data_IF_338826181724
#
_entry.id   IF_338826181724
#
_cell.length_a   1.000
_cell.length_b   1.000
_cell.length_c   1.000
_cell.angle_alpha   90.00
_cell.angle_beta   90.00
_cell.angle_gamma   90.00
#
_symmetry.space_group_name_H-M   'P 1'
#
loop_
_entity.id
_entity.type
_entity.pdbx_description
1 polymer ?
#
# COMPACT_ATOMS: atom_id res chain seq x y z
N UNK A 1 -2.02 -16.36 10.41
CA UNK A 1 -3.07 -17.26 10.03
C UNK A 1 -3.23 -17.73 8.72
N UNK A 2 -2.67 -18.76 8.40
CA UNK A 2 -2.68 -19.98 7.40
C UNK A 2 -3.47 -20.08 6.68
N UNK A 3 -3.15 -20.65 4.97
CA UNK A 3 -3.88 -20.13 3.81
C UNK A 3 -4.88 -21.13 4.07
N UNK A 4 -4.73 -22.62 4.55
CA UNK A 4 -5.78 -23.62 4.93
C UNK A 4 -7.27 -23.24 5.28
N UNK A 5 -6.79 -21.98 6.61
CA UNK A 5 -7.73 -21.52 8.03
C UNK A 5 -8.75 -20.61 6.53
N UNK A 6 -8.76 -19.76 6.12
CA UNK A 6 -8.98 -18.98 4.82
C UNK A 6 -10.38 -20.17 4.26
N UNK A 7 -9.45 -21.20 3.67
CA UNK A 7 -9.87 -21.70 2.62
C UNK A 7 -11.23 -22.48 3.43
N UNK A 8 -10.96 -23.26 4.45
CA UNK A 8 -11.85 -23.72 5.39
C UNK A 8 -13.32 -22.85 5.95
N UNK A 9 -12.70 -21.66 6.13
CA UNK A 9 -13.82 -19.99 6.75
C UNK A 9 -14.07 -20.44 5.11
N UNK A 10 -13.61 -20.12 3.83
CA UNK A 10 -14.67 -19.65 2.80
C UNK A 10 -15.73 -21.21 2.16
N UNK A 11 -15.21 -22.40 2.80
CA UNK A 11 -15.66 -23.69 2.23
C UNK A 11 -16.94 -23.76 3.49
N UNK A 12 -16.75 -23.11 4.21
CA UNK A 12 -17.84 -23.61 5.55
C UNK A 12 -18.82 -23.10 5.64
N UNK A 13 -19.52 -22.58 6.73
CA UNK A 13 -20.68 -22.02 6.62
C UNK A 13 -20.44 -20.52 6.52
N UNK A 14 -22.04 -19.96 5.89
CA UNK A 14 -21.57 -18.43 5.80
C UNK A 14 -21.90 -17.67 7.03
N UNK A 15 -22.60 -18.21 8.15
CA UNK A 15 -22.56 -17.91 9.59
C UNK A 15 -21.40 -17.44 10.11
N UNK A 16 -20.71 -18.83 10.13
CA UNK A 16 -19.25 -18.88 10.50
C UNK A 16 -18.31 -17.92 10.33
N UNK A 17 -18.11 -17.69 8.76
CA UNK A 17 -17.64 -16.46 8.22
C UNK A 17 -17.88 -15.18 8.65
N UNK A 18 -19.11 -14.91 8.63
CA UNK A 18 -20.04 -13.53 9.33
C UNK A 18 -19.12 -13.42 10.87
N UNK A 19 -19.86 -14.22 11.04
CA UNK A 19 -19.07 -14.00 12.40
C UNK A 19 -17.60 -13.54 12.79
N UNK A 20 -16.83 -14.46 11.70
CA UNK A 20 -15.51 -14.19 12.05
C UNK A 20 -15.09 -12.64 11.78
N UNK A 21 -15.73 -12.28 10.69
CA UNK A 21 -15.40 -10.85 10.07
C UNK A 21 -16.17 -9.83 11.28
N UNK A 22 -17.12 -10.22 11.54
CA UNK A 22 -17.54 -9.47 13.14
C UNK A 22 -16.86 -9.38 13.79
N UNK A 23 -16.22 -10.62 14.47
CA UNK A 23 -15.66 -10.11 15.42
C UNK A 23 -13.64 -9.49 15.18
N UNK A 24 -13.72 -9.27 14.03
CA UNK A 24 -11.97 -8.18 13.30
C UNK A 24 -12.62 -6.98 13.23
N UNK A 25 -14.18 -6.51 13.34
CA UNK A 25 -14.67 -5.21 12.98
C UNK A 25 -15.18 -5.02 11.50
N UNK A 26 -14.11 -6.05 10.57
CA UNK A 26 -14.86 -6.29 9.06
C UNK A 26 -16.05 -6.28 8.66
N UNK A 27 -17.02 -6.30 9.30
CA UNK A 27 -18.52 -6.01 8.84
C UNK A 27 -19.16 -5.54 10.53
N UNK A 28 -20.44 -4.64 10.21
CA UNK A 28 -21.41 -4.39 11.51
C UNK A 28 -21.73 -5.66 12.39
N UNK A 29 -21.81 -5.17 13.41
CA UNK A 29 -22.32 -6.17 14.45
C UNK A 29 -22.36 -5.46 15.82
N UNK A 30 -23.76 -5.01 16.02
CA UNK A 30 -24.94 -5.18 14.96
C UNK A 30 -24.88 -3.93 13.76
N UNK A 31 -26.13 -3.56 12.86
CA UNK A 31 -25.66 -2.46 12.11
C UNK A 31 -26.96 -1.33 13.22
N UNK A 32 -26.57 -0.13 13.08
CA UNK A 32 -27.98 0.73 13.68
C UNK A 32 -28.79 1.11 12.26
N UNK A 33 -29.91 0.91 12.78
CA UNK A 33 -30.65 1.98 11.60
C UNK A 33 -30.97 2.97 11.32
N UNK A 34 -30.43 3.90 10.62
CA UNK A 34 -30.61 5.28 10.09
C UNK A 34 -31.49 6.24 10.71
N UNK A 35 -32.86 5.26 10.27
CA UNK A 35 -34.21 6.26 10.73
C UNK A 35 -34.38 5.68 12.18
N UNK A 36 -34.52 4.69 12.79
CA UNK A 36 -35.28 4.84 13.90
C UNK A 36 -33.91 4.72 15.38
N UNK A 37 -32.53 4.49 14.87
CA UNK A 37 -31.45 4.42 15.50
C UNK A 37 -31.26 3.38 16.31
N UNK A 38 -32.15 2.29 16.64
CA UNK A 38 -32.28 0.99 17.30
C UNK A 38 -31.06 -0.01 16.21
N UNK A 39 -30.82 -1.08 17.13
CA UNK A 39 -29.77 -1.87 16.35
C UNK A 39 -31.20 -3.43 15.39
N UNK A 40 -30.39 -3.01 14.23
CA UNK A 40 -30.83 -3.86 13.46
C UNK A 40 -30.73 -5.61 13.83
N UNK A 41 -31.47 -6.35 13.74
CA UNK A 41 -31.73 -7.87 13.62
C UNK A 41 -30.72 -8.43 12.25
N UNK A 42 -30.22 -9.60 12.42
CA UNK A 42 -29.42 -10.43 11.41
C UNK A 42 -30.62 -11.36 10.63
N UNK A 43 -31.12 -11.48 9.43
CA UNK A 43 -32.32 -12.63 8.84
C UNK A 43 -31.66 -13.07 7.98
N UNK A 44 -32.24 -14.12 7.85
CA UNK A 44 -31.95 -15.20 6.30
C UNK A 44 -32.11 -14.78 5.15
N UNK A 45 -31.73 -14.84 4.30
CA UNK A 45 -32.01 -14.34 3.31
C UNK A 45 -31.51 -15.54 1.90
N UNK A 46 -31.97 -16.15 1.45
CA UNK A 46 -31.58 -17.60 0.51
C UNK A 46 -30.75 -17.13 -0.95
N UNK A 47 -31.85 -16.05 -1.49
CA UNK A 47 -31.88 -15.52 -2.33
C UNK A 47 -30.76 -14.49 -2.60
N UNK A 48 -29.50 -14.22 -1.62
CA UNK A 48 -28.41 -13.54 -1.33
C UNK A 48 -27.00 -14.32 -1.29
N UNK A 49 -25.97 -13.17 -1.53
CA UNK A 49 -24.76 -14.21 -1.99
C UNK A 49 -24.44 -14.59 -0.49
N UNK A 50 -24.68 -13.79 0.43
CA UNK A 50 -24.45 -13.26 1.86
C UNK A 50 -25.15 -14.13 2.53
N UNK A 51 -26.51 -14.91 2.09
CA UNK A 51 -27.08 -15.70 3.10
C UNK A 51 -27.66 -15.03 3.89
N UNK A 52 -27.80 -13.34 4.25
CA UNK A 52 -28.36 -13.15 5.22
C UNK A 52 -28.03 -11.66 4.92
N UNK A 53 -29.23 -10.73 5.21
CA UNK A 53 -29.27 -9.12 5.87
C UNK A 53 -29.96 -8.59 7.04
N UNK A 54 -29.56 -7.28 7.10
CA UNK A 54 -29.69 -6.55 8.47
C UNK A 54 -31.66 -6.57 8.03
N UNK A 55 -32.48 -6.10 9.05
CA UNK A 55 -33.90 -5.71 8.79
C UNK A 55 -33.85 -4.99 10.72
N UNK A 56 -34.58 -3.77 10.42
CA UNK A 56 -34.88 -3.13 11.34
C UNK A 56 -36.21 -3.88 12.43
N UNK A 57 -36.71 -4.05 13.46
CA UNK A 57 -37.46 -3.94 14.17
C UNK A 57 -38.53 -2.80 14.32
N UNK A 58 -37.99 -1.96 14.07
CA UNK A 58 -39.30 -0.58 14.17
C UNK A 58 -39.39 -0.07 12.72
N UNK A 59 -38.94 -0.01 11.64
CA UNK A 59 -39.85 0.67 10.71
C UNK A 59 -39.40 -0.01 9.32
N UNK A 60 -38.72 -1.87 10.10
CA UNK A 60 -39.23 -2.74 9.16
C UNK A 60 -37.79 -2.55 7.89
N UNK A 61 -37.02 -1.18 7.27
CA UNK A 61 -36.00 -1.35 6.79
C UNK A 61 -35.23 -2.30 6.34
N UNK A 62 -34.85 -2.85 5.26
CA UNK A 62 -33.65 -3.56 5.00
C UNK A 62 -32.23 -3.04 4.59
N UNK A 63 -31.10 -3.69 4.77
CA UNK A 63 -29.51 -3.03 4.54
C UNK A 63 -29.11 -4.41 4.28
N UNK A 64 -27.74 -4.35 3.40
CA UNK A 64 -26.81 -4.96 2.91
C UNK A 64 -26.00 -5.55 4.86
N UNK A 65 -25.84 -6.82 4.92
CA UNK A 65 -24.89 -7.10 5.35
C UNK A 65 -23.40 -6.14 5.46
N UNK A 66 -23.03 -5.95 3.92
CA UNK A 66 -22.19 -5.23 4.10
C UNK A 66 -21.70 -3.72 4.11
N UNK A 67 -23.02 -2.98 4.74
CA UNK A 67 -23.08 -1.77 4.65
C UNK A 67 -22.14 -1.25 5.56
N UNK A 68 -21.50 0.10 5.05
CA UNK A 68 -20.33 0.83 5.72
C UNK A 68 -19.00 -0.07 5.68
N UNK A 69 -18.89 -1.34 5.08
CA UNK A 69 -18.00 -1.47 5.26
C UNK A 69 -17.01 -2.16 3.93
N UNK A 70 -15.68 -2.09 3.62
CA UNK A 70 -15.05 -2.46 2.45
C UNK A 70 -15.57 -3.60 1.57
N UNK A 71 -16.22 -4.16 2.11
CA UNK A 71 -17.31 -5.35 1.38
C UNK A 71 -17.90 -5.04 0.47
N UNK A 72 -18.90 -3.68 0.91
CA UNK A 72 -19.70 -2.79 0.11
C UNK A 72 -19.71 -2.74 -1.05
N UNK A 73 -18.30 -2.25 -1.72
CA UNK A 73 -18.12 -2.14 -3.19
C UNK A 73 -18.12 -3.24 -4.22
N UNK A 74 -18.19 -4.36 -3.64
CA UNK A 74 -17.95 -5.81 -4.36
C UNK A 74 -19.23 -6.58 -4.29
N UNK A 75 -20.63 -6.45 -4.38
CA UNK A 75 -21.68 -6.90 -3.79
C UNK A 75 -22.26 -8.04 -4.13
N UNK A 76 -21.56 -8.58 -5.30
CA UNK A 76 -21.94 -9.62 -6.25
C UNK A 76 -20.59 -11.30 -6.03
N UNK A 77 -19.93 -10.44 -5.13
CA UNK A 77 -18.98 -11.48 -5.02
C UNK A 77 -18.94 -11.96 -3.75
N UNK A 78 -18.76 -13.72 -3.29
CA UNK A 78 -19.18 -14.23 -2.05
C UNK A 78 -17.91 -13.21 -0.89
N UNK A 79 -18.42 -13.22 0.24
CA UNK A 79 -17.46 -13.11 1.23
C UNK A 79 -16.07 -13.60 1.40
N UNK A 80 -16.18 -14.91 1.10
CA UNK A 80 -15.22 -15.88 1.02
C UNK A 80 -13.77 -15.40 -0.04
N UNK A 81 -14.76 -15.15 -0.96
CA UNK A 81 -13.95 -14.75 -2.13
C UNK A 81 -13.18 -13.87 -2.15
N UNK A 82 -13.81 -12.76 -1.76
CA UNK A 82 -12.95 -11.12 -1.59
C UNK A 82 -11.98 -11.41 -0.57
N UNK A 83 -12.49 -12.08 0.54
CA UNK A 83 -11.33 -12.72 2.02
C UNK A 83 -10.19 -13.34 1.17
N UNK A 84 -10.42 -14.29 0.29
CA UNK A 84 -9.04 -14.59 -0.72
C UNK A 84 -8.49 -13.87 -1.63
N UNK A 85 -8.80 -12.72 -2.25
CA UNK A 85 -8.75 -12.18 -2.89
C UNK A 85 -7.41 -11.50 -1.84
N UNK A 86 -8.02 -11.02 -0.86
CA UNK A 86 -7.19 -10.05 0.05
C UNK A 86 -5.72 -11.14 0.47
N UNK A 87 -5.77 -11.95 0.50
CA UNK A 87 -4.93 -12.77 1.02
C UNK A 87 -3.87 -13.06 -0.30
N UNK A 88 -4.21 -13.43 -1.55
CA UNK A 88 -3.23 -12.74 -2.83
C UNK A 88 -2.59 -11.93 -2.75
N UNK A 89 -3.00 -11.13 -2.71
CA UNK A 89 -3.02 -9.45 -2.55
C UNK A 89 -1.91 -9.09 -1.93
N UNK A 90 -2.21 -9.55 -0.43
CA UNK A 90 -0.60 -9.43 0.07
C UNK A 90 0.09 -10.41 0.24
N UNK A 91 -0.13 -12.02 -0.48
CA UNK A 91 1.06 -12.83 -0.86
C UNK A 91 1.71 -11.95 -2.36
N UNK A 92 1.32 -10.89 -2.81
CA UNK A 92 2.03 -10.27 -4.08
C UNK A 92 1.83 -11.11 -5.60
N UNK A 93 1.12 -12.28 -5.40
CA UNK A 93 0.49 -12.64 -6.54
C UNK A 93 0.21 -11.74 -7.17
N UNK A 94 0.20 -12.05 -8.41
CA UNK A 94 -0.45 -11.33 -10.02
C UNK A 94 -1.63 -11.83 -9.91
N UNK A 95 -2.49 -10.36 -10.39
CA UNK A 95 -3.65 -10.16 -10.52
C UNK A 95 -4.46 -11.43 -11.67
N UNK A 96 -3.09 -11.91 -12.80
CA UNK A 96 -3.70 -12.87 -14.04
C UNK A 96 -3.66 -14.08 -13.06
N UNK A 97 -3.15 -14.27 -12.08
CA UNK A 97 -2.35 -15.56 -11.21
C UNK A 97 -4.15 -15.83 -10.23
N UNK A 98 -4.18 -14.68 -9.24
CA UNK A 98 -5.27 -15.01 -8.78
C UNK A 98 -6.63 -15.12 -9.19
N UNK A 99 -6.63 -14.34 -10.22
CA UNK A 99 -7.93 -14.44 -10.90
C UNK A 99 -7.83 -15.92 -11.50
N UNK A 100 -6.84 -16.62 -12.13
CA UNK A 100 -7.12 -17.86 -12.50
C UNK A 100 -7.45 -18.90 -11.37
N UNK A 101 -6.79 -18.58 -10.16
CA UNK A 101 -6.88 -19.51 -9.24
C UNK A 101 -8.19 -19.72 -8.59
N UNK A 102 -8.21 -18.24 -8.25
CA UNK A 102 -9.92 -18.39 -7.76
C UNK A 102 -11.73 -18.22 -9.11
N UNK A 103 -10.76 -18.62 -10.13
CA UNK A 103 -11.82 -18.66 -11.34
C UNK A 103 -12.59 -17.64 -11.38
N UNK A 104 -11.70 -16.44 -11.19
CA UNK A 104 -12.55 -14.86 -11.43
C UNK A 104 -12.32 -14.35 -12.60
N UNK A 105 -13.20 -13.37 -13.06
CA UNK A 105 -12.83 -12.39 -14.32
C UNK A 105 -11.56 -11.57 -13.78
N UNK A 106 -10.58 -11.42 -14.60
CA UNK A 106 -9.26 -10.56 -14.29
C UNK A 106 -9.60 -9.44 -14.24
N UNK A 107 -10.64 -8.54 -15.11
CA UNK A 107 -11.27 -7.25 -14.39
C UNK A 107 -11.77 -7.24 -13.14
N UNK A 108 -12.54 -7.86 -12.74
CA UNK A 108 -13.17 -8.26 -11.14
C UNK A 108 -12.00 -8.41 -10.46
N UNK A 109 -10.67 -8.82 -10.69
CA UNK A 109 -9.34 -9.00 -9.80
C UNK A 109 -8.89 -7.54 -9.58
N UNK A 110 -8.77 -7.07 -11.12
CA UNK A 110 -7.96 -5.68 -10.98
C UNK A 110 -8.60 -4.73 -10.53
N UNK A 111 -9.82 -4.65 -10.03
CA UNK A 111 -10.64 -3.70 -9.90
C UNK A 111 -10.36 -4.06 -7.84
N UNK A 112 -10.54 -5.47 -7.85
CA UNK A 112 -10.27 -5.26 -6.19
C UNK A 112 -8.65 -4.94 -6.07
N UNK A 113 -7.64 -5.44 -6.41
CA UNK A 113 -6.50 -5.09 -6.19
C UNK A 113 -6.29 -3.51 -6.17
N UNK A 114 -6.52 -2.57 -6.91
CA UNK A 114 -6.66 -1.23 -7.34
C UNK A 114 -7.04 -0.59 -5.55
N UNK A 115 -8.26 -1.44 -5.22
CA UNK A 115 -9.14 -0.87 -3.87
C UNK A 115 -8.40 -1.05 -2.77
N UNK A 116 -7.70 -2.40 -3.18
CA UNK A 116 -7.25 -2.08 -1.87
C UNK A 116 -5.37 -1.76 -2.17
N UNK A 117 -5.19 -1.29 -3.15
CA UNK A 117 -3.69 -0.46 -3.02
C UNK A 117 -4.63 0.95 -2.74
N UNK A 118 -5.14 1.45 -2.85
CA UNK A 118 -6.23 2.67 -2.10
C UNK A 118 -6.40 2.56 -0.73
N UNK A 119 -6.71 1.20 -0.30
CA UNK A 119 -6.36 0.67 1.58
C UNK A 119 -5.16 1.19 1.84
N UNK A 120 -3.71 0.88 0.97
CA UNK A 120 -2.43 1.00 1.74
C UNK A 120 -2.33 3.32 1.59
N UNK A 121 -2.71 3.79 0.23
CA UNK A 121 -2.50 4.95 0.23
C UNK A 121 -3.10 5.66 1.51
N UNK A 122 -4.40 5.32 1.97
CA UNK A 122 -5.20 6.30 2.59
C UNK A 122 -4.92 5.74 3.67
N UNK A 123 -4.02 4.49 4.43
CA UNK A 123 -3.39 4.23 5.98
C UNK A 123 -2.24 5.34 6.04
N UNK A 124 -1.01 5.17 4.58
CA UNK A 124 -0.24 6.23 4.62
C UNK A 124 -0.50 7.54 4.46
N UNK A 125 -1.54 7.93 4.64
CA UNK A 125 -2.00 9.88 4.28
C UNK A 125 -2.01 9.74 6.02
N UNK A 126 -3.11 8.60 6.47
CA UNK A 126 -3.46 9.34 8.20
C UNK A 126 -2.57 9.05 9.23
N UNK A 127 -1.23 7.45 8.77
CA UNK A 127 -0.59 7.74 9.43
C UNK A 127 1.09 7.63 9.14
N UNK A 128 1.41 8.73 8.50
CA UNK A 128 2.30 9.28 7.68
C UNK A 128 3.44 7.79 7.91
N UNK A 129 4.74 7.80 7.29
CA UNK A 129 5.88 7.03 7.91
C UNK A 129 7.09 8.32 7.79
N UNK A 130 6.88 9.47 7.36
CA UNK A 130 7.63 10.37 7.84
C UNK A 130 7.69 11.51 8.89
N UNK A 131 8.23 12.39 9.48
CA UNK A 131 10.02 11.97 9.10
C UNK A 131 10.26 10.89 9.68
N UNK A 132 11.46 10.63 8.88
CA UNK A 132 12.83 9.47 9.54
C UNK A 132 13.89 9.96 9.40
N UNK A 133 14.87 9.13 10.03
CA UNK A 133 16.29 9.52 10.60
C UNK A 133 16.57 10.82 11.38
N UNK A 134 17.43 11.73 11.57
CA UNK A 134 17.67 12.32 12.67
C UNK A 134 19.33 12.31 12.99
N UNK A 135 19.55 12.74 13.84
CA UNK A 135 21.53 12.52 14.22
C UNK A 135 21.78 11.27 14.58
N UNK A 136 22.99 10.65 13.86
CA UNK A 136 23.61 9.50 13.20
C UNK A 136 22.93 8.54 12.33
N UNK A 137 21.94 9.03 12.03
CA UNK A 137 21.46 8.05 10.91
C UNK A 137 21.87 8.42 9.43
N UNK A 138 21.34 7.68 8.71
CA UNK A 138 22.08 7.72 7.43
C UNK A 138 20.44 7.75 6.71
N UNK A 139 20.71 8.99 6.04
CA UNK A 139 19.33 8.77 5.04
C UNK A 139 19.92 9.19 3.17
N UNK A 140 19.60 8.10 2.32
CA UNK A 140 19.89 8.28 1.04
C UNK A 140 18.81 8.58 0.12
N UNK A 141 19.58 9.85 -0.50
CA UNK A 141 18.19 9.87 -1.91
C UNK A 141 18.99 9.58 -3.47
N UNK A 142 18.20 9.40 -4.00
CA UNK A 142 18.18 8.98 -5.72
C UNK A 142 16.74 9.08 -6.15
N UNK A 143 17.17 9.28 -7.72
CA UNK A 143 15.96 9.01 -8.74
C UNK A 143 16.03 8.12 -9.77
N UNK A 144 14.69 7.91 -9.77
CA UNK A 144 14.98 6.41 -10.80
C UNK A 144 13.99 6.18 -11.84
N UNK A 145 14.23 5.73 -13.04
CA UNK A 145 13.24 5.88 -14.37
C UNK A 145 12.01 5.24 -14.16
N UNK A 146 11.25 5.04 -14.17
CA UNK A 146 9.95 3.99 -14.18
C UNK A 146 9.59 4.40 -15.49
N UNK A 147 10.05 4.21 -16.97
CA UNK A 147 9.30 3.91 -18.21
C UNK A 147 9.52 2.65 -18.66
N UNK A 148 8.37 2.37 -19.31
CA UNK A 148 8.65 0.61 -20.08
C UNK A 148 9.82 0.81 -21.15
N UNK A 149 10.70 0.12 -20.72
CA UNK A 149 11.47 0.12 -21.60
C UNK A 149 11.17 -0.78 -23.42
N UNK A 150 10.87 -0.23 -24.22
CA UNK A 150 10.55 -1.01 -25.92
C UNK A 150 12.01 -1.73 -25.63
N UNK A 151 11.10 -3.58 -25.52
CA UNK A 151 11.91 -4.42 -26.42
C UNK A 151 12.08 -4.51 -27.63
N UNK A 152 13.62 -4.31 -27.95
CA UNK A 152 13.96 -4.44 -29.73
C UNK A 152 13.44 -3.40 -30.57
N UNK A 153 13.54 -2.31 -29.37
CA UNK A 153 13.05 -0.72 -30.29
C UNK A 153 11.33 -0.50 -31.02
N UNK A 154 11.09 -1.82 -30.81
CA UNK A 154 9.54 -1.94 -31.26
C UNK A 154 8.84 -1.86 -30.12
N UNK A 155 7.41 -1.32 -30.71
CA UNK A 155 6.50 0.15 -29.71
C UNK A 155 6.22 1.23 -29.83
N UNK A 156 5.40 1.90 -28.93
CA UNK A 156 5.37 3.32 -28.46
C UNK A 156 6.05 3.53 -27.12
N UNK A 157 7.06 4.35 -27.64
CA UNK A 157 8.03 5.09 -26.61
C UNK A 157 6.87 6.14 -25.63
N UNK A 158 7.57 5.84 -24.56
CA UNK A 158 6.86 6.78 -23.84
C UNK A 158 6.66 8.21 -23.77
N UNK A 159 5.84 8.82 -23.44
CA UNK A 159 5.99 10.23 -25.08
C UNK A 159 6.70 11.45 -23.40
N UNK A 160 6.94 10.96 -22.46
CA UNK A 160 7.08 12.09 -21.52
C UNK A 160 8.04 10.48 -20.23
N UNK A 161 8.96 10.93 -19.60
CA UNK A 161 9.88 9.92 -18.67
C UNK A 161 9.31 10.58 -17.29
N UNK A 162 8.48 9.09 -16.47
CA UNK A 162 8.54 9.29 -15.82
C UNK A 162 9.49 8.63 -14.33
N UNK A 163 9.66 10.14 -13.58
CA UNK A 163 10.63 9.88 -12.55
C UNK A 163 10.23 9.59 -11.08
N UNK A 164 10.87 8.82 -10.67
CA UNK A 164 10.22 8.71 -8.94
C UNK A 164 11.48 8.95 -7.92
N UNK A 165 11.76 9.59 -7.19
CA UNK A 165 12.11 10.38 -6.01
C UNK A 165 11.99 9.53 -5.34
N UNK A 166 13.86 9.26 -4.15
CA UNK A 166 13.57 7.94 -3.37
C UNK A 166 14.15 8.43 -2.19
N UNK A 167 13.82 8.51 -1.07
CA UNK A 167 14.26 8.68 0.22
C UNK A 167 14.42 7.65 0.80
N UNK A 168 15.51 6.85 1.50
CA UNK A 168 15.31 5.95 2.23
C UNK A 168 16.59 5.99 3.56
N UNK A 169 16.29 5.66 4.13
CA UNK A 169 16.62 5.15 5.91
C UNK A 169 17.64 3.93 6.42
N UNK A 170 18.47 4.06 6.84
CA UNK A 170 19.36 3.05 7.23
C UNK A 170 19.38 2.76 8.58
N UNK A 171 18.25 3.01 9.36
CA UNK A 171 17.51 2.97 10.61
C UNK A 171 17.00 1.42 10.82
N UNK A 172 16.53 1.21 9.69
CA UNK A 172 15.90 -0.04 9.81
C UNK A 172 17.07 -1.49 8.65
N UNK A 173 16.81 -2.49 8.90
CA UNK A 173 17.79 -3.62 8.05
C UNK A 173 16.02 -4.50 7.85
N UNK A 174 16.58 -4.74 6.77
CA UNK A 174 16.44 -4.29 5.21
C UNK A 174 15.78 -2.75 5.26
N UNK A 175 16.75 -1.87 4.49
CA UNK A 175 16.38 -0.18 4.73
C UNK A 175 14.92 0.18 4.12
N UNK A 176 14.60 1.16 4.48
CA UNK A 176 12.51 1.68 4.56
C UNK A 176 12.86 3.08 3.69
N UNK A 177 12.18 3.13 2.97
CA UNK A 177 12.21 4.30 2.30
C UNK A 177 10.57 5.06 2.54
N UNK A 178 10.59 6.33 1.82
CA UNK A 178 9.91 7.24 0.82
C UNK A 178 10.14 7.83 -0.22
N UNK A 179 9.04 7.13 -1.55
CA UNK A 179 9.29 7.49 -2.57
C UNK A 179 7.91 7.91 -3.16
N UNK A 180 8.09 9.12 -3.95
CA UNK A 180 7.13 9.92 -4.75
C UNK A 180 7.45 10.17 -6.50
N UNK A 181 6.22 10.03 -6.98
CA UNK A 181 6.35 10.28 -8.51
C UNK A 181 6.78 11.75 -8.68
N UNK A 182 7.45 12.15 -9.61
CA UNK A 182 7.43 13.52 -9.44
C UNK A 182 8.12 13.82 -10.94
N UNK A 183 7.52 15.26 -11.24
CA UNK A 183 7.44 15.46 -12.79
C UNK A 183 8.82 16.38 -12.98
N UNK A 184 9.41 16.90 -12.11
CA UNK A 184 10.65 17.33 -12.18
C UNK A 184 12.06 16.77 -11.11
N UNK A 185 13.15 17.19 -11.65
CA UNK A 185 14.41 16.66 -10.61
C UNK A 185 15.27 17.69 -10.11
N UNK A 186 14.43 18.85 -9.95
CA UNK A 186 15.64 19.93 -9.53
C UNK A 186 14.93 20.31 -8.20
N UNK A 187 15.87 21.46 -7.72
CA UNK A 187 16.17 22.01 -6.35
C UNK A 187 14.49 22.23 -5.85
N UNK A 188 13.27 23.22 -7.06
CA UNK A 188 12.55 23.35 -6.04
C UNK A 188 11.47 22.46 -5.61
N UNK A 189 11.79 21.05 -7.09
CA UNK A 189 10.93 20.12 -6.44
C UNK A 189 10.93 19.16 -5.79
N UNK A 190 12.67 19.14 -5.42
CA UNK A 190 13.78 17.81 -4.22
C UNK A 190 13.31 18.25 -3.01
N UNK A 191 13.77 19.57 -2.85
CA UNK A 191 14.13 19.69 -1.57
C UNK A 191 12.90 20.13 -0.54
N UNK A 192 11.59 20.62 -0.80
CA UNK A 192 10.23 20.46 -0.06
C UNK A 192 10.01 18.69 0.57
N UNK A 193 10.31 18.06 -0.50
CA UNK A 193 10.17 16.51 -0.28
C UNK A 193 10.91 16.38 0.92
N UNK A 194 12.56 16.58 0.44
CA UNK A 194 13.67 16.21 1.43
C UNK A 194 13.29 16.85 3.28
N UNK A 195 12.60 17.92 2.71
CA UNK A 195 12.54 18.74 4.01
C UNK A 195 11.41 18.27 5.06
N UNK A 196 10.26 17.51 3.94
CA UNK A 196 9.36 16.62 4.59
C UNK A 196 9.67 15.25 5.37
N UNK A 197 10.45 14.89 4.55
CA UNK A 197 10.88 13.12 5.49
C UNK A 197 11.99 12.94 6.14
N UNK A 198 12.95 14.10 6.50
CA UNK A 198 13.51 13.94 7.12
C UNK A 198 13.56 14.84 8.47
N UNK A 199 14.40 13.82 9.94
CA UNK A 199 14.64 14.99 11.27
C UNK A 199 15.75 15.95 11.21
N UNK A 200 15.35 16.59 11.73
CA UNK A 200 16.54 17.69 12.22
C UNK A 200 17.76 16.53 12.36
N UNK A 201 19.15 17.48 11.85
CA UNK A 201 20.30 16.22 11.97
C UNK A 201 20.84 15.17 11.47
N UNK A 202 19.90 15.44 10.45
CA UNK A 202 20.49 14.11 9.24
C UNK A 202 21.53 14.42 8.43
N UNK A 203 21.98 13.03 8.16
CA UNK A 203 23.38 12.90 7.14
C UNK A 203 22.86 12.47 5.93
N UNK A 204 22.83 13.24 4.89
CA UNK A 204 22.31 12.99 3.67
C UNK A 204 23.36 12.41 2.64
N UNK A 205 23.15 11.22 2.24
CA UNK A 205 23.88 10.86 1.05
C UNK A 205 22.94 10.62 -0.34
N UNK A 206 23.75 11.39 -1.18
CA UNK A 206 23.04 11.92 -2.83
C UNK A 206 24.72 11.27 -3.96
N UNK A 207 23.82 11.06 -5.18
CA UNK A 207 25.28 11.36 -5.87
C UNK A 207 25.19 12.89 -6.27
N UNK A 208 26.31 12.78 -7.33
CA UNK A 208 26.86 14.01 -8.05
C UNK A 208 25.52 15.18 -8.58
N UNK A 209 24.53 14.61 -8.40
CA UNK A 209 23.66 15.24 -9.68
C UNK A 209 23.32 16.90 -9.18
N UNK A 210 23.45 18.04 -10.01
CA UNK A 210 23.67 19.34 -9.49
C UNK A 210 22.35 19.89 -8.64
N UNK A 211 21.10 19.30 -8.65
CA UNK A 211 20.20 19.58 -7.78
C UNK A 211 20.17 19.38 -6.27
N UNK A 212 21.47 18.51 -5.69
CA UNK A 212 21.87 18.12 -4.93
C UNK A 212 22.49 19.09 -3.92
N UNK A 213 23.79 19.86 -5.24
CA UNK A 213 24.74 20.70 -4.57
C UNK A 213 24.64 21.48 -3.32
N UNK A 214 24.98 21.73 -2.25
CA UNK A 214 24.14 23.13 -1.63
C UNK A 214 23.55 22.92 -0.81
N UNK A 215 22.84 21.88 -0.72
CA UNK A 215 21.74 20.95 0.07
C UNK A 215 21.91 21.26 1.74
N UNK A 216 22.91 21.33 2.46
CA UNK A 216 23.03 21.37 3.95
C UNK A 216 22.50 22.69 4.03
N UNK A 217 23.21 23.90 3.12
CA UNK A 217 22.88 25.03 3.28
C UNK A 217 21.77 25.40 3.17
N UNK A 218 20.77 25.01 2.32
CA UNK A 218 19.37 25.28 1.72
C UNK A 218 18.18 24.85 2.73
N UNK A 219 18.91 23.19 3.55
CA UNK A 219 17.30 22.31 4.38
C UNK A 219 18.15 22.32 5.85
N UNK A 220 17.74 22.79 7.01
CA UNK A 220 17.94 22.95 7.68
C UNK A 220 17.46 21.55 8.39
N UNK A 221 17.08 20.92 8.34
CA UNK A 221 17.21 19.48 8.78
C UNK A 221 18.34 18.64 8.46
N UNK A 222 19.69 18.62 7.42
CA UNK A 222 20.44 18.68 7.14
C UNK A 222 21.53 19.20 7.53
N UNK A 223 22.18 17.87 8.51
CA UNK A 223 22.84 18.33 9.38
C UNK A 223 24.59 18.25 8.46
N UNK A 224 24.76 17.30 7.67
CA UNK A 224 25.90 16.88 7.07
C UNK A 224 25.28 16.76 4.81
N UNK A 225 25.52 16.89 4.14
CA UNK A 225 25.11 16.05 2.64
C UNK A 225 26.95 15.75 2.16
N UNK A 226 26.82 14.50 2.48
CA UNK A 226 28.07 13.50 1.35
C UNK A 226 27.57 12.80 -0.06
N UNK A 227 28.52 13.38 -0.69
CA UNK A 227 28.71 12.84 -2.41
C UNK A 227 28.61 11.97 -2.52
N UNK A 228 28.40 10.78 -2.95
CA UNK A 228 28.73 9.24 -3.56
C UNK A 228 28.79 9.25 -4.95
N UNK A 229 30.34 9.50 -5.29
CA UNK A 229 30.83 9.67 -6.75
C UNK A 229 30.43 7.87 -7.24
N UNK A 230 29.76 7.20 -8.15
CA UNK A 230 29.78 5.49 -8.49
C UNK A 230 30.57 5.39 -9.32
N UNK A 231 31.17 6.73 -10.18
CA UNK A 231 32.50 6.57 -11.28
C UNK A 231 33.69 6.15 -10.76
N UNK A 232 33.81 6.57 -9.23
CA UNK A 232 35.24 6.23 -8.76
C UNK A 232 34.87 4.98 -7.70
N UNK A 233 34.36 4.56 -6.77
CA UNK A 233 33.62 3.62 -5.84
C UNK A 233 32.50 2.98 -5.70
N UNK A 234 31.97 1.93 -5.70
CA UNK A 234 31.06 1.45 -4.82
C UNK A 234 30.83 1.51 -4.05
N UNK A 235 31.84 1.73 -3.12
CA UNK A 235 31.95 2.19 -1.36
C UNK A 235 32.90 3.34 -1.60
N UNK A 236 32.75 4.00 -0.75
CA UNK A 236 33.66 5.20 -0.02
C UNK A 236 34.47 4.70 1.00
N UNK A 237 36.18 4.45 0.38
CA UNK A 237 37.08 3.94 1.19
C UNK A 237 37.56 4.60 2.46
N UNK A 238 36.92 5.76 2.61
CA UNK A 238 36.94 6.67 3.82
C UNK A 238 35.70 6.00 4.95
N UNK A 239 34.82 5.96 4.58
CA UNK A 239 33.50 6.36 5.49
C UNK A 239 33.10 4.97 5.15
N UNK A 240 33.11 3.99 4.51
CA UNK A 240 32.53 2.67 4.25
C UNK A 240 31.62 2.65 3.88
N UNK A 241 30.82 3.91 3.84
CA UNK A 241 29.28 4.30 2.83
C UNK A 241 29.57 3.54 1.03
N UNK A 242 28.82 3.16 0.73
CA UNK A 242 27.89 2.98 -0.52
C UNK A 242 26.19 3.20 -0.36
N UNK A 243 25.84 3.44 -1.65
CA UNK A 243 24.78 3.69 -2.19
C UNK A 243 23.53 2.37 -2.37
N UNK A 244 24.27 1.31 -2.29
CA UNK A 244 23.36 -0.90 -2.33
C UNK A 244 22.21 -0.67 -1.53
N UNK A 245 21.84 -0.04 -0.73
CA UNK A 245 20.53 0.12 -0.05
C UNK A 245 19.35 0.62 -1.12
N UNK A 246 19.78 1.90 -1.25
CA UNK A 246 18.80 2.27 -2.24
C UNK A 246 18.56 1.71 -3.89
N UNK A 247 20.07 1.58 -4.31
CA UNK A 247 19.98 0.36 -5.38
C UNK A 247 18.69 -0.43 -5.13
N UNK A 248 18.82 -1.66 -4.26
CA UNK A 248 18.12 -2.27 -3.87
C UNK A 248 16.67 -2.13 -3.73
N UNK A 249 16.55 -1.24 -3.07
CA UNK A 249 15.30 -0.75 -3.21
C UNK A 249 14.63 -0.42 -4.25
N UNK A 250 15.52 0.09 -5.38
CA UNK A 250 14.80 0.26 -6.81
C UNK A 250 14.65 -1.21 -7.84
N UNK A 251 16.01 -1.97 -7.50
CA UNK A 251 15.72 -3.13 -7.87
C UNK A 251 14.10 -4.26 -7.24
N UNK A 252 13.71 -3.86 -6.34
CA UNK A 252 12.74 -4.61 -6.08
C UNK A 252 11.51 -3.39 -6.33
N UNK A 253 11.20 -2.61 -6.29
CA UNK A 253 10.25 -1.68 -7.24
C UNK A 253 10.60 -2.05 -8.27
N UNK A 254 11.13 -1.99 -9.28
CA UNK A 254 11.03 -1.98 -10.77
C UNK A 254 10.82 -3.88 -10.62
N UNK A 255 11.52 -4.95 -9.91
CA UNK A 255 11.20 -6.04 -10.49
C UNK A 255 9.66 -6.27 -9.56
N UNK A 256 8.86 -5.65 -9.18
CA UNK A 256 7.52 -5.64 -8.98
C UNK A 256 6.75 -4.75 -9.70
N UNK A 257 7.23 -4.00 -10.77
CA UNK A 257 6.92 -3.29 -11.81
C UNK A 257 6.47 -4.56 -12.98
N UNK A 258 7.81 -5.11 -13.35
CA UNK A 258 8.31 -5.93 -13.91
C UNK A 258 7.36 -7.43 -13.91
N UNK A 259 6.63 -7.66 -12.99
CA UNK A 259 5.61 -8.69 -12.55
C UNK A 259 4.61 -8.90 -12.95
N UNK A 260 4.42 -7.45 -12.98
CA UNK A 260 3.40 -6.31 -13.18
C UNK A 260 2.42 -6.45 -15.07
N UNK A 261 4.00 -6.60 -15.89
CA UNK A 261 3.89 -6.20 -17.14
C UNK A 261 3.59 -4.98 -17.21
N UNK A 262 4.34 -4.15 -16.29
CA UNK A 262 4.44 -2.70 -16.29
C UNK A 262 3.11 -1.70 -15.30
N UNK A 263 3.07 -0.90 -15.45
CA UNK A 263 2.06 -0.17 -14.30
C UNK A 263 1.98 1.45 -15.00
N UNK A 264 1.11 1.95 -15.36
CA UNK A 264 -0.06 2.98 -16.09
C UNK A 264 0.77 3.87 -15.15
N UNK A 265 1.17 5.30 -15.35
CA UNK A 265 1.25 6.39 -15.22
C UNK A 265 0.91 6.79 -14.08
N UNK A 266 -0.78 6.67 -13.97
CA UNK A 266 -1.69 7.63 -13.33
C UNK A 266 -1.91 6.24 -11.87
N UNK A 267 -1.20 4.85 -12.19
CA UNK A 267 -1.54 4.43 -11.17
C UNK A 267 0.01 3.97 -10.37
N UNK A 268 0.68 4.67 -10.71
CA UNK A 268 2.78 4.67 -10.28
C UNK A 268 2.66 4.90 -8.81
N UNK A 269 1.75 5.87 -8.63
CA UNK A 269 1.94 6.57 -6.71
C UNK A 269 1.28 5.44 -5.96
N UNK A 270 0.15 4.98 -6.87
CA UNK A 270 -0.58 4.05 -5.25
C UNK A 270 0.33 2.60 -5.54
N UNK A 271 0.95 1.96 -6.58
CA UNK A 271 2.10 1.34 -6.71
C UNK A 271 3.05 1.72 -5.36
N UNK A 272 3.79 2.38 -5.53
CA UNK A 272 4.69 3.22 -4.81
C UNK A 272 4.24 2.82 -2.96
N UNK A 273 2.91 3.79 -2.67
CA UNK A 273 2.28 3.70 -1.78
C UNK A 273 1.96 2.63 -1.41
N UNK A 274 1.58 1.20 -2.11
CA UNK A 274 1.38 -0.32 -1.60
C UNK A 274 2.85 -1.07 -1.08
N UNK A 275 3.76 -0.88 -1.93
CA UNK A 275 5.17 -0.87 -1.38
C UNK A 275 5.65 0.07 -0.44
N UNK A 276 5.58 1.00 -0.46
CA UNK A 276 5.87 1.64 0.86
C UNK A 276 5.12 0.89 2.59
N UNK A 277 3.98 1.02 2.49
CA UNK A 277 3.34 0.09 3.21
C UNK A 277 3.47 -1.56 3.59
N UNK A 278 3.97 -1.88 2.59
CA UNK A 278 4.40 -3.46 2.52
C UNK A 278 5.78 -3.02 3.83
N UNK A 279 6.64 -2.40 3.19
CA UNK A 279 8.09 -2.15 3.58
C UNK A 279 7.42 -1.83 5.53
N UNK A 280 7.08 -0.57 5.72
CA UNK A 280 6.44 -0.08 6.86
C UNK A 280 5.46 -0.32 7.72
N UNK A 281 4.67 -1.57 7.38
CA UNK A 281 3.56 -1.76 8.05
C UNK A 281 3.23 -3.12 8.33
N UNK A 282 3.51 -4.34 6.88
CA UNK A 282 3.51 -5.34 6.89
C UNK A 282 3.85 -6.34 8.33
N UNK A 283 5.05 -5.99 8.20
CA UNK A 283 5.57 -7.14 9.50
C UNK A 283 6.37 -8.16 8.72
N UNK A 284 6.60 -9.26 9.01
CA UNK A 284 7.10 -10.47 8.59
C UNK A 284 6.15 -10.92 7.58
N UNK A 285 5.74 -11.98 7.08
CA UNK A 285 5.37 -12.99 5.98
C UNK A 285 4.16 -13.67 6.68
N UNK A 286 4.49 -13.98 7.95
CA UNK A 286 3.15 -14.50 8.76
C UNK A 286 1.93 -13.42 9.43
N UNK A 287 2.46 -12.26 9.94
CA UNK A 287 1.76 -11.09 10.14
C UNK A 287 0.97 -10.72 9.18
N UNK A 288 1.76 -10.26 7.71
CA UNK A 288 1.36 -9.55 7.11
C UNK A 288 -0.21 -9.16 6.89
N UNK A 289 -1.16 -10.43 6.30
CA UNK A 289 -2.56 -10.33 6.51
C UNK A 289 -3.05 -9.89 7.87
N UNK A 290 -2.64 -10.45 8.82
CA UNK A 290 -3.46 -9.74 9.70
C UNK A 290 -3.38 -8.19 9.87
N UNK A 291 -2.26 -8.00 9.64
CA UNK A 291 -1.95 -6.30 9.95
C UNK A 291 -2.54 -5.52 8.82
N UNK A 292 -2.58 -6.21 7.69
CA UNK A 292 -3.93 -5.56 6.45
C UNK A 292 -4.98 -5.78 6.97
N UNK A 293 -5.84 -6.92 7.53
CA UNK A 293 -6.97 -6.72 8.16
C UNK A 293 -7.25 -5.70 8.44
N UNK A 294 -6.31 -5.50 9.71
CA UNK A 294 -6.40 -4.75 11.03
C UNK A 294 -6.75 -3.17 10.46
N UNK A 295 -5.86 -2.63 9.00
CA UNK A 295 -6.09 -1.59 8.37
C UNK A 295 -7.66 -1.25 7.74
N UNK A 296 -8.04 -2.10 7.31
CA UNK A 296 -9.82 -2.19 6.84
C UNK A 296 -10.37 -1.28 7.59
N UNK A 297 -10.58 -1.68 8.96
CA UNK A 297 -11.80 -1.31 9.56
C UNK A 297 -11.57 0.26 9.95
N UNK A 298 -10.07 0.55 10.24
CA UNK A 298 -9.56 1.93 10.21
C UNK A 298 -10.83 2.77 9.50
N UNK A 299 -10.12 2.51 7.92
CA UNK A 299 -10.90 3.35 7.10
C UNK A 299 -12.36 3.47 6.74
N UNK A 300 -12.79 2.15 7.30
CA UNK A 300 -14.26 2.12 7.15
C UNK A 300 -15.59 1.97 8.41
N UNK A 301 -15.87 2.95 8.61
CA UNK A 301 -16.56 3.07 9.79
C UNK A 301 -17.66 1.89 9.91
N UNK A 302 -17.19 0.95 10.40
CA UNK A 302 -18.52 -0.23 10.50
C UNK A 302 -19.70 -0.17 12.05
N UNK A 303 -19.21 0.56 13.00
CA UNK A 303 -20.01 1.16 13.77
C UNK A 303 -20.95 2.39 13.51
N UNK A 304 -22.04 2.75 13.87
CA UNK A 304 -22.43 4.16 13.43
C UNK A 304 -21.58 4.63 14.43
N UNK A 305 -21.07 6.20 13.50
CA UNK A 305 -20.47 7.13 14.45
C UNK A 305 -21.63 7.96 15.54
N UNK A 306 -20.75 7.50 16.65
CA UNK A 306 -21.69 8.53 17.65
C UNK A 306 -22.35 9.53 17.53
N UNK A 307 -23.73 10.32 17.62
CA UNK A 307 -23.93 11.21 16.94
C UNK A 307 -23.20 12.54 17.73
#
# INVERSE_FOLDING_TARGET
MEFYELVALERGSKLNLIVWLQNRSLLPNPLRCAQCNIHMEMKKRNNHVDGFHWRCSGCRKKRSLRTNSWFEEFPRVSLGMLLLCIYYFVCEDTQRKTARRLNLNQGLVSRIFRNLQDVCSRDLVERPVIPFGGPGAAVKCDESKFNHKAKHNRGRRAARDTWVFGIITTEFTPARGYFQVVDRRNIATLDPIITRCIRPGTVLYTDDWAAYRGMAARINNVADHRIVVHARNLVDPLTGFHTQEIESCWNNLKLGQKMRRGIKRDDLQSYLDEQMWRQWRAGDHRHILQNFLAVIPQQYVVTNPAL
#
